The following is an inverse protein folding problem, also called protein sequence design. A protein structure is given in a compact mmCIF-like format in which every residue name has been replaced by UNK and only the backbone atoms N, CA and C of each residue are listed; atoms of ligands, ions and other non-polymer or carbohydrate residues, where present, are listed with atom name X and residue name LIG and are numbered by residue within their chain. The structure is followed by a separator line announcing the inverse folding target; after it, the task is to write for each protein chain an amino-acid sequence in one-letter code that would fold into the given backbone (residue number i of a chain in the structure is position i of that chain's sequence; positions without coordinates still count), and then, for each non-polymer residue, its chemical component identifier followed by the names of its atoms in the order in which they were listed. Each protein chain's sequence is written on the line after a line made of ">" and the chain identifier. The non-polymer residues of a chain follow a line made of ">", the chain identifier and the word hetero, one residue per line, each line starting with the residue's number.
data_IF_684052053589
#
_entry.id   IF_684052053589
#
_cell.length_a   1.000
_cell.length_b   1.000
_cell.length_c   1.000
_cell.angle_alpha   90.00
_cell.angle_beta   90.00
_cell.angle_gamma   90.00
#
_symmetry.space_group_name_H-M   'P 1'
#
loop_
_entity.id
_entity.type
_entity.pdbx_description
1 polymer ?
#
# COMPACT_ATOMS: atom_id res chain seq x y z
N UNK A 1 -38.51 -3.99 -15.34
CA UNK A 1 -37.40 -4.41 -15.56
C UNK A 1 -36.23 -3.87 -14.62
N UNK A 2 -35.56 -4.96 -13.68
CA UNK A 2 -34.75 -4.58 -12.22
C UNK A 2 -33.40 -4.81 -12.68
N UNK A 3 -33.09 -3.45 -13.62
CA UNK A 3 -31.31 -3.17 -14.00
C UNK A 3 -30.95 -2.81 -12.38
N UNK A 4 -30.59 -3.57 -11.27
CA UNK A 4 -30.08 -3.49 -10.49
C UNK A 4 -28.42 -2.77 -11.03
N UNK A 5 -28.07 -1.51 -11.25
CA UNK A 5 -27.05 -1.33 -11.64
C UNK A 5 -25.61 -1.96 -10.36
N UNK A 6 -25.51 -2.98 -10.84
CA UNK A 6 -23.99 -3.73 -10.03
C UNK A 6 -22.90 -2.93 -9.94
N UNK A 7 -22.65 -2.30 -8.81
CA UNK A 7 -21.39 -1.55 -8.63
C UNK A 7 -20.08 -2.37 -8.90
N UNK A 8 -19.85 -1.78 -10.06
CA UNK A 8 -18.65 -2.28 -10.44
C UNK A 8 -17.44 -1.93 -9.65
N UNK A 9 -17.39 -2.82 -8.36
CA UNK A 9 -15.63 -2.31 -7.27
C UNK A 9 -14.62 -2.63 -8.53
N UNK A 10 -14.26 -2.46 -8.79
CA UNK A 10 -12.42 -2.81 -9.59
C UNK A 10 -11.89 -3.70 -8.17
N UNK A 11 -11.38 -5.12 -8.70
CA UNK A 11 -11.14 -5.78 -7.30
C UNK A 11 -9.17 -5.55 -8.25
N UNK A 12 -9.00 -4.87 -6.84
CA UNK A 12 -6.91 -4.60 -7.25
C UNK A 12 -6.48 -5.57 -6.28
N UNK A 13 -5.57 -6.24 -6.99
CA UNK A 13 -4.51 -7.52 -6.10
C UNK A 13 -3.73 -6.80 -5.53
N UNK A 14 -3.15 -7.13 -4.21
CA UNK A 14 -2.23 -5.97 -3.49
C UNK A 14 -0.98 -7.03 -4.09
N UNK A 15 0.18 -6.55 -4.47
CA UNK A 15 1.28 -6.77 -4.97
C UNK A 15 2.20 -7.35 -3.70
N UNK A 16 1.70 -6.96 -2.22
CA UNK A 16 2.93 -6.92 -1.09
C UNK A 16 2.47 -8.49 -0.30
N UNK A 17 0.86 -8.27 -0.20
CA UNK A 17 -0.03 -9.39 0.51
C UNK A 17 -0.83 -10.71 -0.39
N UNK A 18 -0.70 -10.38 -1.56
CA UNK A 18 -1.57 -10.84 -2.17
C UNK A 18 -3.23 -11.36 -2.40
N UNK A 19 -3.40 -10.47 -1.81
CA UNK A 19 -5.41 -9.86 -1.40
C UNK A 19 -6.00 -9.59 -2.38
N UNK A 20 -6.65 -9.61 -2.91
CA UNK A 20 -8.15 -9.10 -3.64
C UNK A 20 -8.72 -8.09 -2.56
N UNK A 21 -8.60 -6.66 -3.30
CA UNK A 21 -9.24 -5.95 -2.66
C UNK A 21 -9.90 -4.60 -3.67
N UNK A 22 -11.51 -5.42 -2.52
CA UNK A 22 -12.39 -4.89 -3.57
C UNK A 22 -12.92 -3.36 -3.20
N UNK A 23 -13.23 -2.29 -4.14
CA UNK A 23 -12.89 -0.98 -3.79
C UNK A 23 -12.46 -0.39 -5.06
N UNK A 24 -12.26 1.16 -4.42
CA UNK A 24 -11.58 2.30 -5.34
C UNK A 24 -10.23 2.29 -5.22
N UNK A 25 -9.47 2.94 -5.82
CA UNK A 25 -8.27 2.80 -6.15
C UNK A 25 -7.25 3.39 -4.70
N UNK A 26 -8.10 4.42 -4.27
CA UNK A 26 -7.32 4.98 -2.91
C UNK A 26 -7.75 3.74 -1.96
N UNK A 27 -8.58 2.54 -1.89
CA UNK A 27 -8.62 1.48 -0.78
C UNK A 27 -7.27 0.54 -1.05
N UNK A 28 -7.07 0.47 -1.90
CA UNK A 28 -6.43 0.02 -2.41
C UNK A 28 -4.67 0.67 -2.48
N UNK A 29 -4.37 1.99 -2.27
CA UNK A 29 -3.10 2.29 -2.04
C UNK A 29 -3.37 2.44 -0.52
N UNK A 30 -4.14 2.57 -0.05
CA UNK A 30 -3.82 3.03 1.74
C UNK A 30 -3.45 1.67 2.55
N UNK A 31 -4.17 0.72 1.33
CA UNK A 31 -3.53 -1.05 1.87
C UNK A 31 -2.67 -1.40 1.66
N UNK A 32 -1.93 -1.12 0.50
CA UNK A 32 -0.59 -1.62 0.16
C UNK A 32 0.19 -1.03 1.22
N UNK A 33 0.14 0.43 0.90
CA UNK A 33 1.02 2.02 1.56
C UNK A 33 1.16 1.13 3.21
N UNK A 34 -0.09 0.76 3.77
CA UNK A 34 0.14 0.25 5.25
C UNK A 34 1.00 -0.82 5.37
N UNK A 35 0.60 -1.98 4.73
CA UNK A 35 1.00 -3.36 4.37
C UNK A 35 3.16 -3.10 4.11
N UNK A 36 3.10 -2.36 3.44
CA UNK A 36 4.84 -2.23 2.89
C UNK A 36 5.41 -1.47 4.40
N UNK A 37 4.62 -0.44 4.82
CA UNK A 37 5.43 0.03 6.32
C UNK A 37 5.13 -0.87 7.28
N UNK A 38 4.75 -1.72 7.15
CA UNK A 38 4.27 -2.99 8.28
C UNK A 38 5.81 -3.88 8.11
N UNK A 39 5.87 -4.40 6.46
CA UNK A 39 7.15 -4.86 6.67
C UNK A 39 8.50 -4.10 6.69
N UNK A 40 8.99 -2.76 6.22
CA UNK A 40 9.76 -2.10 6.71
C UNK A 40 9.74 -2.03 8.74
N UNK A 41 8.95 -2.04 9.14
CA UNK A 41 8.98 -1.86 10.52
C UNK A 41 9.17 -3.37 10.94
N UNK A 42 8.52 -4.21 10.46
CA UNK A 42 9.39 -5.67 10.72
C UNK A 42 10.96 -6.08 10.81
N UNK A 43 11.04 -5.73 9.66
CA UNK A 43 12.68 -5.47 9.29
C UNK A 43 13.58 -4.34 9.68
N UNK A 44 13.12 -3.50 10.19
CA UNK A 44 13.59 -1.87 10.76
C UNK A 44 13.11 -1.60 11.85
N UNK A 45 12.66 -2.70 13.00
CA UNK A 45 11.97 -1.83 14.53
C UNK A 45 13.04 -0.96 14.98
N UNK A 46 14.29 -0.94 14.68
CA UNK A 46 15.29 0.20 15.19
C UNK A 46 14.65 1.69 14.62
N UNK A 47 13.91 1.97 13.74
CA UNK A 47 13.29 2.89 12.96
C UNK A 47 12.46 3.31 13.64
N UNK A 48 11.55 2.30 14.41
CA UNK A 48 10.26 2.61 14.80
C UNK A 48 10.30 3.36 15.91
N UNK A 49 9.71 5.11 16.49
CA UNK A 49 10.62 5.88 17.59
C UNK A 49 9.31 5.37 18.35
N UNK A 50 9.36 5.94 19.68
CA UNK A 50 8.33 5.27 20.99
C UNK A 50 7.29 5.53 20.79
N UNK A 51 6.56 6.17 19.97
CA UNK A 51 5.07 6.50 19.51
C UNK A 51 4.84 5.98 18.65
N UNK A 52 5.15 4.81 18.08
CA UNK A 52 4.48 4.05 16.95
C UNK A 52 4.59 4.74 15.67
N UNK A 53 5.57 5.75 15.43
CA UNK A 53 6.11 6.40 13.91
C UNK A 53 7.24 5.68 13.55
N UNK A 54 7.12 6.00 12.38
CA UNK A 54 8.24 5.23 11.61
C UNK A 54 8.87 6.19 10.28
N UNK A 55 9.50 7.36 10.66
CA UNK A 55 9.73 8.49 9.94
C UNK A 55 10.66 7.90 8.39
N UNK A 56 11.23 6.99 8.97
CA UNK A 56 12.23 6.35 7.90
C UNK A 56 11.21 5.59 7.36
N UNK A 57 10.50 4.61 7.70
CA UNK A 57 9.79 3.91 7.25
C UNK A 57 8.64 4.76 5.81
N UNK A 58 8.68 6.50 5.81
CA UNK A 58 7.63 6.85 4.93
C UNK A 58 8.77 7.17 4.19
N UNK A 59 10.01 7.63 4.41
CA UNK A 59 11.06 8.30 3.56
C UNK A 59 11.29 6.56 2.55
N UNK A 60 11.23 6.12 3.08
CA UNK A 60 12.05 4.78 2.63
C UNK A 60 10.77 4.55 1.56
N UNK A 61 9.61 4.10 1.77
CA UNK A 61 8.64 4.37 0.67
C UNK A 61 8.28 5.29 -0.17
N UNK A 62 8.48 6.53 0.21
CA UNK A 62 8.55 7.22 -1.09
C UNK A 62 9.61 7.15 -1.92
N UNK A 63 10.77 6.45 -1.45
CA UNK A 63 11.99 6.67 -1.88
C UNK A 63 11.91 5.38 -2.95
N UNK A 64 11.23 4.46 -2.38
CA UNK A 64 10.96 3.60 -3.18
C UNK A 64 10.00 3.26 -4.95
N UNK A 65 8.71 4.23 -4.50
CA UNK A 65 7.76 4.67 -5.36
C UNK A 65 8.52 6.24 -5.89
N UNK A 66 9.57 6.84 -5.80
CA UNK A 66 10.26 7.49 -6.88
C UNK A 66 11.20 6.87 -7.59
N UNK A 67 11.42 5.46 -7.10
CA UNK A 67 12.36 4.99 -7.62
C UNK A 67 11.98 3.98 -8.75
N UNK A 68 11.51 4.45 -10.11
CA UNK A 68 10.88 3.90 -11.13
C UNK A 68 10.90 5.16 -12.58
N UNK A 69 12.14 6.06 -12.53
CA UNK A 69 12.83 6.75 -13.71
C UNK A 69 13.85 6.16 -13.83
N UNK A 70 14.41 5.29 -14.32
CA UNK A 70 15.66 4.88 -15.08
C UNK A 70 15.55 3.38 -15.60
N UNK A 71 15.32 3.45 -17.26
CA UNK A 71 15.83 2.64 -18.05
C UNK A 71 15.85 0.93 -18.06
N UNK A 72 15.30 0.94 -19.08
CA UNK A 72 15.49 0.80 -20.43
C UNK A 72 14.72 0.56 -21.26
#
# INVERSE_FOLDING_TARGET
>A
MSTNGKKMGMNYQCSVCHKEIQGDMFTYIEHTEKHIIDEIKASHPEWVENDGLCKKCMEYYQNQLKGKKSSH
#
